data_IF_952789024315
#
_entry.id   IF_952789024315
#
_cell.length_a   1.000
_cell.length_b   1.000
_cell.length_c   1.000
_cell.angle_alpha   90.00
_cell.angle_beta   90.00
_cell.angle_gamma   90.00
#
_symmetry.space_group_name_H-M   'P 1'
#
loop_
_entity.id
_entity.type
_entity.pdbx_description
1 polymer ?
#
# COMPACT_ATOMS: atom_id res chain seq x y z
N UNK A 1 11.75 -0.84 -14.79
CA UNK A 1 12.64 -0.82 -13.84
C UNK A 1 12.31 -1.65 -12.26
N UNK A 2 13.58 -2.74 -12.42
CA UNK A 2 13.71 -3.70 -11.73
C UNK A 2 13.89 -3.39 -10.33
N UNK A 3 13.18 -4.06 -9.18
CA UNK A 3 13.53 -3.68 -7.92
C UNK A 3 14.45 -5.09 -7.33
N UNK A 4 15.75 -4.98 -7.54
CA UNK A 4 16.81 -6.13 -7.35
C UNK A 4 16.29 -6.65 -5.68
N UNK A 5 16.03 -7.82 -5.64
CA UNK A 5 14.88 -8.55 -4.29
C UNK A 5 16.16 -8.53 -3.46
N UNK A 6 17.10 -7.54 -2.92
CA UNK A 6 17.74 -7.85 -1.96
C UNK A 6 17.42 -6.79 -0.79
N UNK A 7 16.34 -8.01 -0.16
CA UNK A 7 15.86 -8.12 1.54
C UNK A 7 15.24 -6.44 2.24
N UNK A 8 15.29 -5.03 1.41
CA UNK A 8 15.38 -3.93 1.94
C UNK A 8 13.93 -3.55 2.09
N UNK A 9 13.35 -2.75 2.82
CA UNK A 9 12.26 -1.90 3.00
C UNK A 9 11.91 -1.38 1.63
N UNK A 10 11.01 -0.75 0.79
CA UNK A 10 10.95 -0.08 -0.22
C UNK A 10 10.08 1.04 0.61
N UNK A 11 10.45 1.69 0.93
CA UNK A 11 9.25 3.06 1.17
C UNK A 11 8.81 4.08 0.31
N UNK A 12 7.80 5.30 0.40
CA UNK A 12 7.85 6.53 -0.44
C UNK A 12 6.74 7.27 0.74
N UNK A 13 7.56 8.42 0.92
CA UNK A 13 6.55 9.40 1.40
C UNK A 13 5.86 9.99 0.55
N UNK A 14 4.31 10.08 1.49
CA UNK A 14 3.28 10.23 0.63
C UNK A 14 2.56 11.22 1.59
N UNK A 15 1.90 12.34 1.13
CA UNK A 15 1.45 13.64 1.77
C UNK A 15 0.04 13.03 1.83
N UNK A 16 -0.98 13.48 3.06
CA UNK A 16 -1.96 12.99 3.33
C UNK A 16 -2.92 14.48 3.19
N UNK A 17 -3.98 13.58 2.02
CA UNK A 17 -4.56 15.16 2.14
C UNK A 17 -5.57 15.45 2.73
N UNK A 18 -6.49 16.61 2.03
CA UNK A 18 -6.84 17.38 3.28
C UNK A 18 -8.90 16.77 3.66
N UNK A 19 -8.85 15.68 2.87
CA UNK A 19 -9.51 14.30 3.09
C UNK A 19 -9.61 13.04 3.89
N UNK A 20 -8.19 12.97 4.21
CA UNK A 20 -7.57 11.91 5.00
C UNK A 20 -7.15 10.76 4.71
N UNK A 21 -7.03 11.15 2.71
CA UNK A 21 -6.52 9.79 2.47
C UNK A 21 -5.54 9.93 1.80
N UNK A 22 -4.43 8.62 1.48
CA UNK A 22 -3.31 8.55 1.08
C UNK A 22 -3.74 7.74 -0.54
N UNK A 23 -2.80 8.39 -1.39
CA UNK A 23 -2.84 7.62 -2.30
C UNK A 23 -1.55 6.68 -2.63
N UNK A 24 -1.61 4.72 -2.69
CA UNK A 24 -1.21 4.10 -2.48
C UNK A 24 -0.38 4.26 -3.91
N UNK A 25 1.10 4.48 -4.25
CA UNK A 25 2.09 4.78 -5.01
C UNK A 25 1.55 3.39 -6.26
N UNK A 26 1.45 3.90 -7.17
CA UNK A 26 1.14 3.16 -8.93
C UNK A 26 2.10 1.77 -8.67
N UNK A 27 3.47 1.58 -7.88
CA UNK A 27 4.35 0.46 -7.64
C UNK A 27 3.81 -0.06 -6.94
N UNK A 28 3.41 0.20 -5.61
CA UNK A 28 2.87 -0.80 -4.68
C UNK A 28 1.51 -1.25 -5.12
N UNK A 29 0.65 -0.56 -5.61
CA UNK A 29 -0.96 -1.11 -6.08
C UNK A 29 -0.25 -2.10 -7.61
N UNK A 30 1.05 -2.29 -8.15
CA UNK A 30 0.85 -3.21 -9.29
C UNK A 30 1.49 -4.84 -8.36
N UNK A 31 2.80 -4.43 -7.12
CA UNK A 31 3.29 -5.35 -6.87
C UNK A 31 2.09 -5.88 -5.80
N UNK A 32 0.92 -5.23 -5.30
CA UNK A 32 -0.26 -5.72 -4.33
C UNK A 32 -0.95 -6.25 -5.44
N UNK A 33 -1.13 -6.32 -6.46
CA UNK A 33 -2.14 -6.78 -7.64
C UNK A 33 -3.45 -5.86 -6.54
N UNK A 34 -3.53 -4.61 -6.91
CA UNK A 34 -4.48 -3.76 -5.81
C UNK A 34 -5.23 -3.05 -7.17
N UNK A 35 -6.63 -3.09 -7.73
CA UNK A 35 -7.21 -2.27 -8.59
C UNK A 35 -8.09 -1.24 -8.14
N UNK A 36 -8.71 -0.57 -9.27
CA UNK A 36 -9.88 0.26 -8.52
C UNK A 36 -10.94 -0.39 -8.30
N UNK A 37 -11.72 0.07 -7.41
CA UNK A 37 -12.99 -1.18 -6.75
C UNK A 37 -12.72 -1.98 -6.09
N UNK A 38 -11.06 -2.56 -5.77
CA UNK A 38 -11.02 -3.96 -5.46
C UNK A 38 -11.15 -3.18 -3.54
N UNK A 39 -10.84 -4.17 -2.84
CA UNK A 39 -10.46 -4.22 -1.41
C UNK A 39 -9.31 -4.27 -0.93
N UNK A 40 -9.01 -3.72 0.20
CA UNK A 40 -7.94 -3.45 0.96
C UNK A 40 -8.08 -3.65 2.95
N UNK A 41 -7.12 -4.63 3.30
CA UNK A 41 -7.60 -4.60 5.12
C UNK A 41 -6.58 -3.82 5.29
N UNK A 42 -7.11 -2.28 6.13
CA UNK A 42 -6.20 -1.82 7.14
C UNK A 42 -5.85 -2.14 8.45
N UNK A 43 -4.70 -2.43 9.08
CA UNK A 43 -4.88 -2.53 10.21
C UNK A 43 -4.03 -1.58 10.96
N UNK A 44 -3.94 -1.41 12.44
CA UNK A 44 -3.08 -0.77 13.34
C UNK A 44 -2.25 -1.79 14.22
N UNK A 45 -0.85 -1.53 13.52
CA UNK A 45 0.05 -2.21 14.69
C UNK A 45 1.38 -1.41 14.61
N UNK A 46 1.37 -1.47 16.48
CA UNK A 46 1.78 -0.12 17.13
C UNK A 46 1.21 1.28 16.50
N UNK A 47 2.40 1.96 16.11
CA UNK A 47 2.31 3.29 15.34
C UNK A 47 2.27 2.60 14.11
N UNK A 48 2.36 1.65 13.32
CA UNK A 48 2.40 1.28 11.76
C UNK A 48 1.00 1.33 11.15
N UNK A 49 0.57 2.06 10.10
CA UNK A 49 -0.38 1.77 9.23
C UNK A 49 -0.21 0.42 8.10
N UNK A 50 -0.38 -1.02 8.88
CA UNK A 50 -0.75 -2.04 7.74
C UNK A 50 -1.82 -1.96 7.38
N UNK A 51 -1.24 -2.10 5.15
CA UNK A 51 -2.28 -2.29 4.55
C UNK A 51 -2.18 -3.60 3.85
N UNK A 52 -3.14 -4.94 3.55
CA UNK A 52 -2.97 -5.96 3.54
C UNK A 52 -3.97 -6.08 1.83
N UNK A 53 -3.89 -6.69 0.70
CA UNK A 53 -4.50 -7.47 -0.50
C UNK A 53 -5.74 -7.47 0.79
N UNK A 54 -6.75 -7.62 -0.09
CA UNK A 54 -8.40 -7.82 1.18
C UNK A 54 -8.99 -9.33 -0.41
N UNK A 55 -9.66 -10.11 -0.30
CA UNK A 55 -10.34 -10.80 -1.46
C UNK A 55 -11.71 -10.99 -0.49
N UNK A 56 -13.01 -10.62 -0.47
CA UNK A 56 -14.35 -10.64 -0.57
C UNK A 56 -14.70 -11.74 -0.84
N UNK A 57 -14.89 -13.39 -0.59
CA UNK A 57 -15.96 -13.91 -0.96
C UNK A 57 -17.59 -13.99 -1.00
#
# INVERSE_FOLDING_TARGET
MEYNTGGGMVEVLVKITSAGTITIPRQFRQHMDVQKGGYVRVSLDGDRLVVRKAVIL
#
